data_IF_256027122501
#
_entry.id   IF_256027122501
#
_cell.length_a   1.000
_cell.length_b   1.000
_cell.length_c   1.000
_cell.angle_alpha   90.00
_cell.angle_beta   90.00
_cell.angle_gamma   90.00
#
_symmetry.space_group_name_H-M   'P 1'
#
loop_
_entity.id
_entity.type
_entity.pdbx_description
1 polymer ?
#
# COMPACT_ATOMS: atom_id res chain seq x y z
N UNK A 1 -19.86 -7.92 30.47
CA UNK A 1 -20.86 -7.53 28.98
C UNK A 1 -19.49 -6.50 28.38
N UNK A 2 -19.46 -7.04 27.14
CA UNK A 2 -17.80 -7.13 26.55
C UNK A 2 -17.38 -6.13 25.89
N UNK A 3 -16.72 -5.39 26.70
CA UNK A 3 -15.48 -4.03 25.66
C UNK A 3 -15.12 -4.69 24.90
N UNK A 4 -15.43 -4.33 23.16
CA UNK A 4 -14.30 -4.76 21.91
C UNK A 4 -13.96 -3.58 22.25
N UNK A 5 -12.32 -3.79 22.07
CA UNK A 5 -11.34 -2.74 22.36
C UNK A 5 -11.12 -2.37 20.69
N UNK A 6 -11.69 -1.52 20.06
CA UNK A 6 -11.27 0.03 18.96
C UNK A 6 -9.69 0.33 19.33
N UNK A 7 -9.17 -0.46 18.72
CA UNK A 7 -7.41 0.05 18.53
C UNK A 7 -6.90 0.09 16.99
N UNK A 8 -6.48 1.31 16.37
CA UNK A 8 -6.16 1.55 14.93
C UNK A 8 -6.65 0.50 14.23
N UNK A 9 -7.56 1.02 13.14
CA UNK A 9 -7.64 0.42 11.74
C UNK A 9 -6.60 0.08 10.71
N UNK A 10 -5.54 -1.12 10.59
CA UNK A 10 -4.76 -1.39 10.29
C UNK A 10 -5.78 -1.80 8.42
N UNK A 11 -5.90 -1.19 7.60
CA UNK A 11 -6.56 -1.45 6.43
C UNK A 11 -5.51 -1.90 5.32
N UNK A 12 -5.90 -3.16 4.60
CA UNK A 12 -5.39 -3.40 3.42
C UNK A 12 -6.28 -3.61 2.12
N UNK A 13 -5.88 -3.87 1.03
CA UNK A 13 -6.61 -4.29 -0.13
C UNK A 13 -7.42 -5.41 -0.07
N UNK A 14 -7.01 -6.64 0.87
CA UNK A 14 -7.27 -7.91 1.06
C UNK A 14 -8.93 -7.90 1.98
N UNK A 15 -8.70 -6.53 2.41
CA UNK A 15 -9.71 -6.30 2.80
C UNK A 15 -11.16 -5.53 2.72
N UNK A 16 -11.00 -5.28 1.12
CA UNK A 16 -12.43 -5.38 0.57
C UNK A 16 -13.26 -6.50 0.05
N UNK A 17 -14.35 -6.43 1.03
CA UNK A 17 -15.44 -7.83 0.38
C UNK A 17 -16.27 -7.25 -0.80
N UNK A 18 -16.56 -6.44 -0.98
CA UNK A 18 -17.48 -6.02 -2.36
C UNK A 18 -17.03 -4.79 -2.50
N UNK A 19 -17.40 -4.21 -4.01
CA UNK A 19 -17.71 -3.15 -4.59
C UNK A 19 -18.99 -2.81 -5.50
N UNK A 20 -19.74 -2.25 -5.00
CA UNK A 20 -21.20 -1.91 -5.42
C UNK A 20 -21.10 -0.11 -6.30
N UNK A 21 -22.00 -0.04 -7.33
CA UNK A 21 -21.80 0.78 -7.96
C UNK A 21 -23.20 1.16 -7.41
N UNK A 22 -23.45 2.48 -6.73
CA UNK A 22 -24.74 3.08 -6.20
C UNK A 22 -25.70 3.28 -6.85
N UNK A 23 -26.66 3.30 -6.92
CA UNK A 23 -28.06 3.61 -7.56
C UNK A 23 -28.12 5.26 -7.61
N UNK A 24 -27.90 6.04 -8.27
CA UNK A 24 -28.56 7.46 -8.45
C UNK A 24 -28.75 7.75 -7.30
N UNK A 25 -30.52 7.44 -6.72
CA UNK A 25 -31.17 7.81 -5.46
C UNK A 25 -30.04 8.00 -4.05
N UNK A 26 -29.15 6.63 -4.22
CA UNK A 26 -28.27 6.68 -3.29
C UNK A 26 -27.06 7.64 -3.24
N UNK A 27 -26.63 7.81 -4.26
CA UNK A 27 -25.91 9.15 -4.91
C UNK A 27 -25.94 10.22 -4.13
N UNK A 28 -27.19 10.28 -4.70
CA UNK A 28 -27.94 12.15 -4.35
C UNK A 28 -27.72 12.00 -2.97
N UNK A 29 -28.11 10.96 -2.21
CA UNK A 29 -28.30 10.96 -0.38
C UNK A 29 -26.61 10.97 0.19
N UNK A 30 -25.73 10.69 -0.36
CA UNK A 30 -24.59 10.54 0.18
C UNK A 30 -24.12 11.85 0.12
N UNK A 31 -24.22 12.58 -1.33
CA UNK A 31 -23.83 13.73 -1.61
C UNK A 31 -24.18 15.11 -0.97
N UNK A 32 -26.09 14.64 -0.09
CA UNK A 32 -26.62 15.52 0.30
C UNK A 32 -25.57 15.49 2.02
N UNK A 33 -25.88 14.59 2.18
CA UNK A 33 -25.03 14.37 3.47
C UNK A 33 -23.48 14.77 3.94
N UNK A 34 -22.72 14.76 2.61
CA UNK A 34 -21.52 15.29 2.52
C UNK A 34 -21.33 17.16 3.25
N UNK A 35 -22.82 17.67 1.77
CA UNK A 35 -22.97 18.93 2.14
C UNK A 35 -23.19 19.48 2.85
N UNK A 36 -23.89 18.53 3.50
CA UNK A 36 -24.70 18.92 5.00
C UNK A 36 -23.62 19.09 6.07
N UNK A 37 -22.66 18.16 6.31
CA UNK A 37 -21.29 17.68 7.56
C UNK A 37 -20.83 19.02 7.18
N UNK A 38 -20.15 19.05 4.98
CA UNK A 38 -18.97 19.97 4.94
C UNK A 38 -19.76 21.07 4.24
N UNK A 39 -19.94 21.98 4.77
CA UNK A 39 -20.59 23.17 4.02
C UNK A 39 -19.53 23.97 2.46
N UNK A 40 -18.33 24.29 3.49
CA UNK A 40 -17.47 24.45 2.44
C UNK A 40 -16.77 23.52 1.17
N UNK A 41 -17.29 22.79 1.06
CA UNK A 41 -17.30 21.47 0.21
C UNK A 41 -18.71 21.82 -1.71
N UNK A 42 -19.50 22.57 -0.80
CA UNK A 42 -20.77 22.41 -1.95
C UNK A 42 -20.22 23.01 -3.20
N UNK A 43 -20.03 23.81 -3.51
CA UNK A 43 -19.46 24.51 -4.82
C UNK A 43 -18.04 23.80 -5.32
N UNK A 44 -17.37 22.55 -4.54
CA UNK A 44 -16.47 21.76 -5.22
C UNK A 44 -17.35 20.23 -5.30
N UNK A 45 -18.31 20.24 -4.88
CA UNK A 45 -18.97 18.93 -4.91
C UNK A 45 -19.22 17.77 -6.72
N UNK A 46 -19.41 19.21 -7.54
CA UNK A 46 -19.87 18.92 -9.00
C UNK A 46 -19.04 18.89 -9.45
N UNK A 47 -17.32 18.94 -8.93
CA UNK A 47 -16.06 18.50 -9.84
C UNK A 47 -15.65 16.91 -8.89
N UNK A 48 -15.90 17.27 -7.63
CA UNK A 48 -15.45 16.28 -6.64
C UNK A 48 -15.86 14.61 -7.15
N UNK A 49 -17.43 14.74 -6.80
CA UNK A 49 -18.41 14.07 -7.22
C UNK A 49 -19.64 14.37 -8.01
N UNK A 50 -19.19 14.15 -9.21
CA UNK A 50 -19.87 14.39 -10.72
C UNK A 50 -21.33 13.70 -10.66
N UNK A 51 -22.22 14.43 -10.72
CA UNK A 51 -23.93 13.83 -10.78
C UNK A 51 -23.85 12.60 -11.91
N UNK A 52 -23.64 12.73 -12.99
CA UNK A 52 -23.36 12.24 -13.94
C UNK A 52 -22.04 10.70 -14.07
N UNK A 53 -21.36 10.75 -13.15
CA UNK A 53 -20.16 9.93 -12.72
C UNK A 53 -20.48 8.82 -12.13
N UNK A 54 -20.41 7.55 -12.65
CA UNK A 54 -20.43 6.59 -11.37
C UNK A 54 -19.55 6.52 -10.17
N UNK A 55 -20.51 6.23 -9.18
CA UNK A 55 -20.20 6.14 -7.81
C UNK A 55 -20.04 5.09 -7.42
N UNK A 56 -19.16 4.75 -6.78
CA UNK A 56 -18.95 3.39 -6.20
C UNK A 56 -18.56 3.11 -4.54
N UNK A 57 -19.24 2.18 -3.93
CA UNK A 57 -19.14 1.97 -2.66
C UNK A 57 -18.72 0.75 -2.46
N UNK A 58 -17.22 0.47 -1.80
CA UNK A 58 -16.11 -0.15 -1.53
C UNK A 58 -16.34 -0.99 -0.46
N UNK A 59 -17.15 -1.93 0.28
CA UNK A 59 -17.41 -1.95 1.44
C UNK A 59 -16.03 -3.26 2.06
N UNK A 60 -15.93 -2.83 3.09
CA UNK A 60 -14.31 -3.44 3.82
C UNK A 60 -14.56 -4.09 5.01
N UNK A 61 -13.81 -4.84 5.67
CA UNK A 61 -13.52 -5.41 6.83
C UNK A 61 -14.12 -4.19 7.87
N UNK A 62 -14.78 -4.87 8.55
CA UNK A 62 -14.97 -3.79 10.36
C UNK A 62 -16.10 -2.56 10.11
N UNK A 63 -17.24 -2.53 9.18
CA UNK A 63 -18.13 -2.02 9.03
C UNK A 63 -17.40 -0.70 8.04
N UNK A 64 -16.37 -0.74 7.60
CA UNK A 64 -15.80 0.17 6.84
C UNK A 64 -16.04 0.65 4.82
N UNK A 65 -16.88 1.47 5.14
CA UNK A 65 -17.12 1.67 3.21
C UNK A 65 -16.23 2.64 2.83
N UNK A 66 -16.10 2.67 1.88
CA UNK A 66 -15.59 3.69 1.11
C UNK A 66 -15.81 4.04 -0.08
N UNK A 67 -16.06 5.64 -0.60
CA UNK A 67 -17.01 6.29 -1.93
C UNK A 67 -15.89 6.52 -2.60
N UNK A 68 -15.87 5.58 -3.67
CA UNK A 68 -15.25 5.80 -5.12
C UNK A 68 -15.32 6.44 -6.39
N UNK A 69 -14.65 7.54 -6.94
CA UNK A 69 -15.22 7.92 -8.38
C UNK A 69 -14.12 7.75 -8.68
N UNK A 70 -13.85 7.42 -9.91
CA UNK A 70 -12.79 7.06 -11.09
C UNK A 70 -12.10 6.19 -10.32
N UNK A 71 -12.25 5.23 -9.33
CA UNK A 71 -11.34 4.19 -8.55
C UNK A 71 -10.23 5.17 -7.42
N UNK A 72 -11.10 6.64 -7.40
CA UNK A 72 -9.72 6.78 -5.92
C UNK A 72 -11.02 6.88 -4.99
N UNK A 73 -10.28 6.42 -3.99
CA UNK A 73 -11.50 6.97 -2.53
C UNK A 73 -11.17 8.15 -2.23
N UNK A 74 -12.31 9.01 -1.72
CA UNK A 74 -12.84 10.27 -1.57
C UNK A 74 -13.00 10.35 -0.34
N UNK A 75 -13.91 9.89 -0.03
CA UNK A 75 -14.50 9.45 1.16
C UNK A 75 -14.54 8.58 1.81
N UNK A 76 -14.96 8.17 3.36
CA UNK A 76 -15.14 6.72 4.06
C UNK A 76 -16.19 6.98 5.07
N UNK A 77 -16.85 6.09 5.26
CA UNK A 77 -17.17 6.27 6.48
C UNK A 77 -17.58 5.19 6.98
N UNK A 78 -17.76 4.97 8.76
CA UNK A 78 -17.56 3.47 9.44
C UNK A 78 -18.92 3.05 9.48
N UNK A 79 -19.99 1.54 9.51
CA UNK A 79 -20.98 1.74 9.79
C UNK A 79 -22.37 2.97 9.19
N UNK A 80 -22.59 3.75 10.09
CA UNK A 80 -23.68 4.39 9.60
C UNK A 80 -23.41 6.26 10.49
N UNK A 81 -21.86 6.20 10.62
CA UNK A 81 -20.87 7.33 10.80
C UNK A 81 -20.73 8.09 9.83
N UNK A 82 -20.79 9.39 10.05
CA UNK A 82 -20.36 10.77 8.71
C UNK A 82 -19.66 10.10 8.11
N UNK A 83 -19.49 10.66 6.76
CA UNK A 83 -18.82 10.45 5.70
C UNK A 83 -17.57 11.21 6.15
N UNK A 84 -16.46 11.23 6.45
CA UNK A 84 -14.98 11.38 6.18
C UNK A 84 -14.20 11.67 5.02
N UNK A 85 -13.53 12.70 4.53
CA UNK A 85 -12.70 12.93 3.58
C UNK A 85 -11.42 11.91 3.85
N UNK A 86 -10.98 11.43 2.62
CA UNK A 86 -9.51 11.12 2.90
C UNK A 86 -8.35 11.74 3.29
N UNK A 87 -7.13 11.86 3.68
CA UNK A 87 -6.41 12.50 3.89
C UNK A 87 -5.72 12.90 2.77
N UNK A 88 -5.42 12.07 1.95
CA UNK A 88 -5.19 13.02 0.54
C UNK A 88 -6.30 14.15 0.05
N UNK A 89 -7.63 13.75 0.09
CA UNK A 89 -8.58 14.83 0.05
C UNK A 89 -8.37 16.32 0.45
N UNK A 90 -8.16 16.16 1.73
CA UNK A 90 -7.97 17.27 2.94
C UNK A 90 -6.69 18.02 2.54
N UNK A 91 -5.87 17.39 2.12
CA UNK A 91 -4.54 17.58 1.80
C UNK A 91 -5.12 18.65 0.63
N UNK A 92 -5.60 18.43 -0.52
CA UNK A 92 -5.90 19.12 -1.70
C UNK A 92 -7.13 20.17 -1.31
N UNK A 93 -7.78 20.48 -0.19
CA UNK A 93 -8.82 21.50 0.69
C UNK A 93 -8.71 21.62 1.99
N UNK A 94 -7.52 22.06 2.71
CA UNK A 94 -7.40 22.16 4.10
C UNK A 94 -8.22 22.38 4.74
N UNK A 95 -8.94 23.75 4.24
CA UNK A 95 -9.86 24.26 4.99
C UNK A 95 -11.32 23.87 4.58
N UNK A 96 -11.60 22.43 4.62
CA UNK A 96 -12.90 22.11 4.34
C UNK A 96 -13.30 21.10 5.57
N UNK A 97 -12.54 21.47 6.79
CA UNK A 97 -12.54 20.30 7.82
C UNK A 97 -12.45 21.66 9.05
N UNK A 98 -12.52 21.41 10.11
CA UNK A 98 -12.71 21.77 11.59
C UNK A 98 -11.20 21.47 11.91
N UNK A 99 -10.07 22.19 12.24
CA UNK A 99 -8.88 21.60 12.97
C UNK A 99 -8.51 21.44 14.26
N UNK A 100 -7.70 20.11 14.93
CA UNK A 100 -7.40 20.36 16.00
C UNK A 100 -5.59 20.29 16.09
N UNK A 101 -4.93 21.14 16.63
CA UNK A 101 -3.70 20.62 16.80
C UNK A 101 -2.87 20.00 17.85
N UNK A 102 -2.28 18.82 17.71
CA UNK A 102 -1.83 18.13 18.68
C UNK A 102 -0.16 18.31 18.76
N UNK A 103 0.69 18.80 19.58
CA UNK A 103 1.95 18.74 19.99
C UNK A 103 2.98 17.88 19.99
N UNK A 104 4.32 18.56 19.43
CA UNK A 104 4.74 17.37 18.61
C UNK A 104 5.47 16.22 19.51
N UNK A 105 4.92 15.84 21.06
CA UNK A 105 4.96 14.43 21.61
C UNK A 105 4.20 13.52 21.25
N UNK A 106 3.18 13.83 21.06
CA UNK A 106 2.03 13.13 20.04
C UNK A 106 1.93 12.62 18.81
N UNK A 107 2.82 13.13 17.93
CA UNK A 107 2.73 12.77 16.58
C UNK A 107 3.07 11.86 16.69
N UNK A 108 3.94 11.22 16.97
CA UNK A 108 5.04 9.60 17.00
C UNK A 108 3.97 8.74 17.27
N UNK A 109 2.87 8.75 18.27
CA UNK A 109 1.59 7.96 18.44
C UNK A 109 0.61 7.98 17.76
N UNK A 110 -0.01 9.18 16.83
CA UNK A 110 -1.14 9.47 15.92
C UNK A 110 -0.61 8.73 14.77
N UNK A 111 1.11 9.07 14.57
CA UNK A 111 1.09 8.23 13.12
C UNK A 111 0.86 6.53 13.40
N UNK A 112 1.22 6.32 14.44
CA UNK A 112 1.39 5.01 14.99
C UNK A 112 -0.38 4.36 15.09
N UNK A 113 -1.40 5.05 14.72
CA UNK A 113 -2.37 4.78 15.15
C UNK A 113 -3.03 4.92 16.10
N UNK A 114 -2.82 5.67 17.56
CA UNK A 114 -3.45 5.56 18.64
C UNK A 114 -4.17 6.75 19.08
N UNK A 115 -5.16 7.37 19.82
CA UNK A 115 -6.31 8.06 20.15
C UNK A 115 -5.26 9.31 20.33
N UNK A 116 -6.67 10.45 19.75
CA UNK A 116 -5.79 11.70 20.75
C UNK A 116 -6.18 11.73 21.84
N UNK A 117 -5.19 12.15 23.08
CA UNK A 117 -5.79 12.36 24.75
C UNK A 117 -5.75 13.73 24.50
N UNK A 118 -6.62 14.26 25.94
CA UNK A 118 -7.44 15.06 26.22
C UNK A 118 -5.72 16.01 26.12
N UNK A 119 -5.07 16.12 27.01
CA UNK A 119 -3.50 16.63 27.15
C UNK A 119 -2.64 16.93 25.91
N UNK A 120 -3.01 15.99 25.00
CA UNK A 120 -1.84 16.37 23.65
C UNK A 120 -2.55 17.63 23.15
N UNK A 121 -3.72 18.19 23.41
CA UNK A 121 -4.54 19.33 22.95
C UNK A 121 -4.16 20.78 23.72
N UNK A 122 -4.48 20.67 24.85
CA UNK A 122 -4.35 21.13 25.69
C UNK A 122 -2.80 21.91 26.38
N UNK A 123 -1.83 21.21 25.60
CA UNK A 123 -0.59 21.30 26.07
C UNK A 123 -0.32 22.80 25.42
N UNK A 124 1.01 23.54 25.71
CA UNK A 124 1.22 24.50 24.70
C UNK A 124 1.69 24.54 23.18
N UNK A 125 1.68 23.60 22.82
CA UNK A 125 1.89 23.65 21.72
C UNK A 125 0.54 22.72 20.70
N UNK A 126 -0.62 22.16 21.79
CA UNK A 126 -2.01 22.19 21.25
C UNK A 126 -2.84 23.15 20.96
N UNK A 127 -3.94 22.84 19.63
CA UNK A 127 -4.91 23.57 19.85
C UNK A 127 -6.65 23.22 19.36
N UNK A 128 -7.03 24.17 20.00
CA UNK A 128 -8.33 23.52 19.56
C UNK A 128 -9.69 24.83 19.13
N UNK A 129 -10.08 24.38 18.57
CA UNK A 129 -11.00 24.99 17.81
C UNK A 129 -12.91 25.04 18.62
N UNK A 130 -13.12 25.83 19.65
CA UNK A 130 -13.63 25.88 20.47
C UNK A 130 -15.03 25.85 20.10
N UNK A 131 -15.49 25.79 19.17
CA UNK A 131 -16.90 25.43 18.51
C UNK A 131 -16.95 24.30 17.71
N UNK A 132 -16.24 23.56 18.01
CA UNK A 132 -15.73 21.70 18.15
C UNK A 132 -16.91 21.08 18.93
N UNK A 133 -17.94 20.37 18.54
CA UNK A 133 -18.88 19.25 19.65
C UNK A 133 -18.50 18.35 19.65
N UNK A 134 -18.77 17.95 20.53
CA UNK A 134 -18.80 15.97 20.35
C UNK A 134 -19.29 15.53 18.90
N UNK A 135 -18.92 14.11 18.74
CA UNK A 135 -19.47 13.71 17.56
C UNK A 135 -18.92 14.34 16.00
N UNK A 136 -18.20 14.71 16.16
CA UNK A 136 -18.01 15.78 15.08
C UNK A 136 -16.34 15.47 14.33
N UNK A 137 -16.60 15.11 12.99
CA UNK A 137 -15.17 15.01 12.26
C UNK A 137 -14.12 15.99 12.56
N UNK A 138 -12.69 15.88 12.62
CA UNK A 138 -12.04 16.72 12.78
C UNK A 138 -10.42 16.33 12.01
N UNK A 139 -9.79 17.44 11.42
CA UNK A 139 -8.65 17.46 11.09
C UNK A 139 -7.50 17.69 12.65
N UNK A 140 -7.20 16.62 12.23
CA UNK A 140 -5.45 16.56 13.38
C UNK A 140 -4.54 17.19 12.74
N UNK A 141 -4.08 18.39 12.92
CA UNK A 141 -2.61 18.66 12.59
C UNK A 141 -1.69 18.82 13.66
N UNK A 142 -0.23 18.89 13.76
CA UNK A 142 0.90 18.88 13.84
C UNK A 142 1.31 20.09 13.96
N UNK A 143 1.76 20.38 15.55
CA UNK A 143 2.84 21.79 15.78
C UNK A 143 3.95 21.57 14.84
N UNK A 144 3.57 22.67 13.90
CA UNK A 144 5.09 23.01 12.98
C UNK A 144 5.02 22.37 11.48
N UNK A 145 3.64 21.45 11.31
CA UNK A 145 3.00 20.99 9.86
C UNK A 145 1.88 21.40 9.22
N UNK A 146 2.13 21.69 8.13
CA UNK A 146 1.15 22.71 7.49
C UNK A 146 -0.02 21.61 6.95
N UNK A 147 0.35 20.11 6.92
CA UNK A 147 -0.62 19.07 6.71
C UNK A 147 -1.15 18.59 7.22
N UNK A 148 -2.89 17.96 7.39
CA UNK A 148 -3.05 17.10 8.59
C UNK A 148 -2.42 15.59 8.68
N UNK A 149 -1.81 15.26 9.87
CA UNK A 149 -1.43 14.08 9.80
C UNK A 149 -2.47 12.48 9.83
N UNK A 150 -4.11 13.32 10.71
CA UNK A 150 -5.02 12.10 10.75
C UNK A 150 -6.56 12.79 10.45
N UNK A 151 -7.03 11.80 10.63
CA UNK A 151 -8.66 12.43 11.02
C UNK A 151 -9.54 11.82 12.01
N UNK A 152 -9.96 12.12 12.81
CA UNK A 152 -10.69 11.74 14.06
C UNK A 152 -12.20 12.39 14.14
N UNK A 153 -12.79 11.45 15.02
CA UNK A 153 -14.15 11.91 15.61
C UNK A 153 -14.26 11.87 16.95
N UNK A 154 -14.47 13.41 16.91
CA UNK A 154 -14.38 13.73 18.28
C UNK A 154 -15.34 12.97 19.80
N UNK A 155 -14.91 12.81 20.47
CA UNK A 155 -15.00 11.94 21.92
C UNK A 155 -15.86 12.89 22.90
N UNK A 156 -15.33 14.35 23.10
CA UNK A 156 -15.37 15.16 24.05
C UNK A 156 -15.70 16.83 23.12
N UNK A 157 -16.43 17.50 23.39
CA UNK A 157 -16.69 19.05 22.83
C UNK A 157 -15.11 19.61 23.26
N UNK A 158 -14.71 20.65 22.37
CA UNK A 158 -13.80 21.09 22.84
C UNK A 158 -13.76 21.72 23.93
N UNK A 159 -15.01 23.03 24.94
CA UNK A 159 -14.85 22.81 26.14
C UNK A 159 -14.85 22.02 27.40
N UNK A 160 -14.95 20.53 27.20
CA UNK A 160 -14.73 19.51 27.93
C UNK A 160 -13.52 18.89 28.43
N UNK A 161 -12.89 19.03 26.37
CA UNK A 161 -11.60 18.61 25.95
C UNK A 161 -10.52 20.10 27.39
N UNK A 162 -10.81 21.17 26.82
CA UNK A 162 -9.72 22.18 28.03
C UNK A 162 -10.61 21.85 29.93
N UNK A 163 -11.31 22.31 29.68
CA UNK A 163 -12.07 21.49 31.07
C UNK A 163 -11.73 20.27 31.96
N UNK A 164 -11.64 19.09 31.38
CA UNK A 164 -11.80 17.99 31.92
C UNK A 164 -10.58 17.73 31.91
N UNK A 165 -9.58 17.90 30.77
CA UNK A 165 -8.01 17.39 30.00
C UNK A 165 -7.29 16.18 30.18
N UNK A 166 -8.30 14.97 30.70
CA UNK A 166 -8.43 13.51 30.85
C UNK A 166 -9.44 13.00 29.75
N UNK A 167 -8.43 11.88 29.38
CA UNK A 167 -9.43 10.71 28.77
C UNK A 167 -8.85 11.46 27.26
N UNK A 168 -10.24 10.24 26.75
CA UNK A 168 -9.71 10.01 25.05
C UNK A 168 -10.50 11.47 24.53
N UNK A 169 -10.05 12.31 23.78
CA UNK A 169 -10.46 13.49 23.15
C UNK A 169 -10.96 13.22 21.76
N UNK A 170 -10.35 12.20 21.34
CA UNK A 170 -10.57 12.53 19.76
C UNK A 170 -10.03 10.86 19.17
N UNK A 171 -11.34 10.04 19.07
CA UNK A 171 -10.62 8.72 17.83
C UNK A 171 -9.85 8.83 16.85
N UNK A 172 -9.34 7.91 16.61
CA UNK A 172 -8.36 8.54 15.42
C UNK A 172 -8.97 7.50 14.50
N UNK A 173 -9.41 7.87 13.16
CA UNK A 173 -10.32 7.10 12.51
C UNK A 173 -9.16 7.03 11.00
N UNK A 174 -8.20 7.69 10.83
CA UNK A 174 -7.52 7.39 9.40
C UNK A 174 -6.25 8.22 9.75
N UNK A 175 -4.54 7.82 9.00
CA UNK A 175 -3.70 8.74 9.63
C UNK A 175 -2.78 8.16 8.64
N UNK A 176 -1.42 9.41 8.36
CA UNK A 176 -0.73 9.36 7.28
C UNK A 176 0.17 7.91 7.49
N UNK A 177 0.14 7.18 6.24
CA UNK A 177 1.28 6.31 6.21
C UNK A 177 0.04 4.96 6.83
N UNK A 178 -0.98 4.99 7.08
CA UNK A 178 -2.09 3.71 7.22
C UNK A 178 -2.43 3.23 6.42
N UNK A 179 -3.26 2.01 6.56
CA UNK A 179 -3.54 1.36 5.35
C UNK A 179 -4.41 2.15 4.41
N UNK A 180 -5.03 2.41 4.54
CA UNK A 180 -6.03 3.67 3.50
C UNK A 180 -5.38 4.54 3.04
N UNK A 181 -4.08 5.13 3.44
CA UNK A 181 -3.45 6.11 2.70
C UNK A 181 -2.15 5.24 1.53
N UNK A 182 -2.24 3.83 1.81
CA UNK A 182 -1.08 3.29 1.31
C UNK A 182 -2.06 2.39 -0.02
N UNK A 183 -3.11 2.40 0.06
CA UNK A 183 -3.81 1.50 -0.14
C UNK A 183 -4.33 2.45 -1.93
N UNK A 184 -4.44 3.72 -1.57
CA UNK A 184 -5.05 4.61 -2.63
C UNK A 184 -3.55 4.71 -3.70
N UNK A 185 -2.58 4.71 -3.03
CA UNK A 185 -1.75 4.77 -3.97
C UNK A 185 -1.26 3.24 -5.03
N UNK A 186 -1.80 2.02 -4.61
CA UNK A 186 -1.67 0.92 -5.17
C UNK A 186 -2.84 1.06 -5.96
N UNK A 187 -4.43 2.05 -6.20
CA UNK A 187 -5.49 1.55 -7.26
C UNK A 187 -4.47 2.67 -8.06
N UNK A 188 -3.76 3.76 -7.89
CA UNK A 188 -3.52 4.91 -8.31
C UNK A 188 -2.26 4.34 -9.18
N UNK A 189 -1.70 3.52 -9.26
CA UNK A 189 -0.60 2.08 -9.91
C UNK A 189 0.81 3.05 -9.06
N UNK A 190 0.82 3.53 -7.93
CA UNK A 190 2.05 4.05 -7.30
C UNK A 190 2.61 2.82 -5.94
N UNK A 191 3.55 2.15 -6.65
CA UNK A 191 4.57 1.47 -5.49
C UNK A 191 3.75 0.31 -4.38
N UNK A 192 3.55 -0.98 -5.36
CA UNK A 192 3.41 -1.69 -5.31
C UNK A 192 4.99 -2.03 -5.32
N UNK A 193 5.89 -2.54 -4.50
CA UNK A 193 6.56 -3.07 -4.78
C UNK A 193 6.99 -4.11 -5.17
N UNK A 194 6.90 -4.33 -6.51
CA UNK A 194 6.67 -6.14 -7.31
C UNK A 194 8.20 -6.71 -6.44
N UNK A 195 8.06 -7.53 -5.57
CA UNK A 195 9.49 -8.11 -4.77
C UNK A 195 9.79 -9.00 -5.77
N UNK A 196 9.22 -9.29 -6.61
CA UNK A 196 9.74 -9.37 -8.33
C UNK A 196 10.65 -8.75 -8.89
N UNK A 197 12.44 -8.59 -9.36
CA UNK A 197 12.83 -7.87 -10.48
C UNK A 197 12.40 -7.81 -11.96
N UNK A 198 11.92 -7.00 -12.22
CA UNK A 198 12.06 -6.50 -13.93
C UNK A 198 12.58 -6.47 -15.34
N UNK A 199 13.92 -6.20 -14.43
CA UNK A 199 14.68 -5.99 -15.54
C UNK A 199 16.50 -6.36 -14.41
N UNK A 200 17.28 -6.77 -15.19
CA UNK A 200 18.57 -7.34 -14.66
C UNK A 200 19.36 -5.76 -14.11
N UNK A 201 19.40 -5.77 -12.78
CA UNK A 201 20.78 -4.90 -12.14
C UNK A 201 21.92 -4.40 -13.42
N UNK A 202 22.89 -5.36 -13.87
CA UNK A 202 24.13 -5.13 -14.38
C UNK A 202 23.72 -4.52 -15.52
N UNK A 203 24.98 -3.69 -15.95
CA UNK A 203 24.82 -2.57 -17.25
C UNK A 203 25.41 -3.27 -18.08
N UNK A 204 26.26 -4.69 -18.22
CA UNK A 204 26.53 -5.24 -19.16
C UNK A 204 25.35 -5.46 -20.29
N UNK A 205 26.07 -4.95 -21.57
CA UNK A 205 25.13 -4.34 -22.65
C UNK A 205 25.26 -6.32 -23.30
N UNK A 206 25.57 -6.87 -23.14
CA UNK A 206 25.07 -8.38 -23.85
C UNK A 206 24.06 -9.41 -22.59
N UNK A 207 24.12 -9.18 -21.58
CA UNK A 207 22.93 -9.12 -20.90
C UNK A 207 21.67 -8.61 -21.03
N UNK A 208 21.91 -7.96 -21.54
CA UNK A 208 20.39 -6.59 -21.46
C UNK A 208 19.89 -7.27 -22.84
N UNK A 209 20.78 -7.44 -23.97
CA UNK A 209 20.22 -7.58 -25.50
C UNK A 209 19.72 -9.59 -24.97
N UNK A 210 20.68 -10.27 -24.30
CA UNK A 210 19.54 -11.25 -23.98
C UNK A 210 18.42 -11.20 -22.58
N UNK A 211 18.74 -10.54 -22.36
CA UNK A 211 17.25 -10.16 -21.37
C UNK A 211 16.29 -9.76 -22.69
N UNK A 212 16.60 -8.88 -23.61
CA UNK A 212 14.89 -8.51 -24.70
C UNK A 212 14.79 -9.58 -25.74
N UNK A 213 15.89 -10.48 -25.87
CA UNK A 213 15.42 -11.58 -27.05
C UNK A 213 14.93 -12.76 -26.26
N UNK A 214 15.01 -12.79 -24.44
CA UNK A 214 14.15 -13.82 -24.18
C UNK A 214 12.78 -13.57 -23.59
N UNK A 215 12.46 -12.07 -23.18
CA UNK A 215 11.39 -11.14 -23.27
C UNK A 215 10.38 -11.47 -24.02
N UNK A 216 11.07 -11.62 -25.69
CA UNK A 216 10.21 -11.53 -26.72
C UNK A 216 10.30 -12.71 -27.16
N UNK A 217 11.00 -13.81 -27.05
CA UNK A 217 10.43 -15.20 -27.21
C UNK A 217 9.19 -16.01 -26.08
N UNK A 218 9.69 -15.55 -24.75
CA UNK A 218 8.15 -15.88 -24.26
C UNK A 218 7.07 -15.33 -24.90
N UNK A 219 6.92 -14.58 -24.80
CA UNK A 219 5.63 -13.67 -25.85
C UNK A 219 5.58 -14.29 -27.02
N UNK A 220 6.01 -14.53 -27.59
CA UNK A 220 5.18 -15.17 -28.91
C UNK A 220 5.47 -17.13 -29.03
N UNK A 221 6.11 -17.46 -28.41
CA UNK A 221 6.13 -18.87 -28.15
C UNK A 221 5.40 -19.78 -27.48
N UNK A 222 5.13 -18.77 -26.31
CA UNK A 222 4.63 -19.70 -25.09
C UNK A 222 5.17 -20.87 -23.69
N UNK A 223 6.90 -21.29 -24.59
CA UNK A 223 7.69 -22.06 -23.81
C UNK A 223 7.87 -21.72 -22.50
N UNK A 224 7.47 -23.20 -21.65
CA UNK A 224 7.76 -23.22 -20.45
C UNK A 224 9.59 -22.98 -20.04
N UNK A 225 10.24 -23.42 -20.79
CA UNK A 225 11.62 -23.27 -21.34
C UNK A 225 12.13 -21.79 -20.70
N UNK A 226 11.47 -21.31 -22.35
CA UNK A 226 12.19 -19.26 -22.39
C UNK A 226 11.80 -18.51 -21.07
N UNK A 227 10.50 -19.08 -20.11
CA UNK A 227 9.94 -18.29 -19.09
C UNK A 227 11.02 -18.21 -17.98
N UNK A 228 11.73 -20.10 -17.72
CA UNK A 228 12.22 -20.21 -16.81
C UNK A 228 13.74 -19.48 -16.86
N UNK A 229 14.04 -19.20 -18.24
CA UNK A 229 15.30 -18.20 -18.60
C UNK A 229 14.94 -17.15 -18.36
N UNK A 230 14.04 -16.33 -18.62
CA UNK A 230 13.79 -14.68 -18.35
C UNK A 230 13.78 -14.81 -16.91
N UNK A 231 13.10 -15.72 -16.14
CA UNK A 231 12.96 -15.61 -15.03
C UNK A 231 13.47 -15.73 -13.94
N UNK A 232 15.18 -16.79 -14.64
CA UNK A 232 16.28 -16.81 -13.56
C UNK A 232 17.05 -15.39 -14.31
N UNK A 233 17.35 -15.31 -15.14
CA UNK A 233 18.20 -13.60 -15.72
C UNK A 233 17.92 -12.52 -14.90
N UNK A 234 16.48 -12.36 -14.11
CA UNK A 234 16.05 -11.42 -13.56
C UNK A 234 16.69 -11.41 -11.91
N UNK A 235 16.64 -12.49 -11.29
CA UNK A 235 17.01 -12.88 -10.27
C UNK A 235 18.48 -12.45 -9.43
N UNK A 236 18.24 -11.98 -8.35
CA UNK A 236 20.42 -11.73 -7.11
C UNK A 236 21.05 -12.55 -7.57
N UNK A 237 22.11 -12.11 -7.48
CA UNK A 237 23.36 -12.92 -7.18
C UNK A 237 23.27 -13.88 -5.72
N UNK A 238 22.62 -13.38 -5.09
CA UNK A 238 22.21 -13.89 -3.57
C UNK A 238 21.04 -15.00 -3.95
N UNK A 239 20.18 -14.91 -4.84
CA UNK A 239 19.02 -15.64 -5.47
C UNK A 239 19.37 -16.86 -6.30
N UNK A 240 20.85 -16.60 -6.76
CA UNK A 240 21.66 -17.49 -7.80
C UNK A 240 22.73 -18.31 -7.21
N UNK A 241 22.23 -19.23 -6.45
CA UNK A 241 23.57 -20.68 -5.80
C UNK A 241 23.53 -21.19 -7.35
N UNK A 242 25.27 -21.73 -6.93
CA UNK A 242 26.21 -22.22 -8.36
C UNK A 242 25.56 -23.24 -8.54
N UNK A 243 25.46 -24.25 -9.06
CA UNK A 243 25.65 -25.47 -9.70
C UNK A 243 26.87 -26.15 -9.64
N UNK A 244 26.84 -27.44 -8.57
CA UNK A 244 28.02 -28.04 -8.40
C UNK A 244 27.70 -28.95 -9.54
N UNK A 245 28.94 -29.53 -10.04
CA UNK A 245 29.19 -30.36 -11.09
C UNK A 245 28.36 -32.49 -10.83
N UNK A 246 28.80 -32.55 -9.36
CA UNK A 246 28.21 -33.60 -9.12
C UNK A 246 26.59 -33.63 -9.05
N UNK A 247 25.89 -32.43 -8.83
CA UNK A 247 24.42 -32.06 -9.26
C UNK A 247 24.00 -32.36 -10.59
N UNK A 248 24.98 -31.97 -11.51
CA UNK A 248 24.52 -31.31 -12.90
C UNK A 248 24.65 -32.93 -13.36
N UNK A 249 25.63 -33.72 -13.00
CA UNK A 249 25.47 -35.65 -13.71
C UNK A 249 24.44 -36.35 -13.45
N UNK A 250 23.93 -35.98 -11.84
CA UNK A 250 22.34 -36.45 -11.47
C UNK A 250 21.22 -36.01 -12.23
N UNK A 251 21.61 -34.84 -13.09
CA UNK A 251 20.36 -34.44 -13.79
C UNK A 251 19.88 -34.72 -15.11
N UNK A 252 21.38 -35.09 -15.70
CA UNK A 252 21.77 -35.18 -16.64
C UNK A 252 21.69 -36.58 -17.46
N UNK A 253 21.46 -37.69 -16.26
CA UNK A 253 21.53 -39.03 -16.25
C UNK A 253 20.56 -39.37 -16.77
N UNK A 254 20.65 -40.15 -18.77
CA UNK A 254 19.64 -40.34 -19.39
C UNK A 254 19.58 -39.44 -19.92
N UNK A 255 20.01 -38.31 -20.30
CA UNK A 255 19.62 -36.95 -21.25
C UNK A 255 21.08 -36.53 -21.95
N UNK A 256 21.45 -37.80 -22.96
CA UNK A 256 22.83 -37.42 -23.50
C UNK A 256 22.52 -36.65 -24.65
N UNK A 257 21.59 -36.57 -25.86
CA UNK A 257 20.91 -35.91 -26.40
C UNK A 257 20.86 -34.50 -26.26
N UNK A 258 20.88 -34.13 -25.13
CA UNK A 258 19.97 -32.98 -24.70
C UNK A 258 21.31 -31.89 -23.69
N UNK A 259 21.25 -30.47 -24.03
CA UNK A 259 21.93 -29.50 -23.67
C UNK A 259 21.51 -29.27 -22.30
N UNK A 260 22.28 -29.17 -21.30
CA UNK A 260 21.86 -28.62 -20.10
C UNK A 260 22.19 -26.86 -20.27
N UNK A 261 21.15 -26.23 -20.14
CA UNK A 261 21.01 -24.91 -19.87
C UNK A 261 20.89 -24.48 -18.63
N UNK A 262 22.02 -23.44 -18.18
CA UNK A 262 22.05 -22.90 -17.11
C UNK A 262 22.40 -21.32 -16.79
N UNK A 263 21.56 -21.15 -16.07
CA UNK A 263 21.58 -19.45 -16.16
C UNK A 263 22.33 -19.44 -14.62
N UNK A 264 23.30 -19.22 -14.55
CA UNK A 264 24.39 -19.46 -13.39
C UNK A 264 26.03 -19.89 -13.54
N UNK A 265 26.58 -19.87 -12.24
CA UNK A 265 28.28 -20.11 -12.25
C UNK A 265 27.67 -22.31 -11.95
N UNK A 266 28.41 -22.30 -12.82
CA UNK A 266 29.03 -24.33 -12.34
C UNK A 266 30.05 -24.14 -11.92
N UNK A 267 30.50 -24.98 -10.24
CA UNK A 267 31.45 -25.65 -9.75
C UNK A 267 31.77 -26.28 -9.84
N UNK A 268 32.93 -26.91 -9.63
CA UNK A 268 33.57 -28.11 -9.09
C UNK A 268 33.08 -28.66 -7.85
N UNK A 269 33.39 -29.70 -7.83
CA UNK A 269 32.84 -30.78 -6.66
C UNK A 269 34.25 -32.20 -6.10
N UNK A 270 35.04 -32.19 -5.81
CA UNK A 270 35.76 -32.68 -5.08
C UNK A 270 35.95 -33.86 -4.69
N UNK A 271 34.07 -34.20 -4.84
CA UNK A 271 34.02 -35.82 -4.25
C UNK A 271 33.77 -36.30 -5.89
N UNK A 272 33.84 -36.00 -6.92
CA UNK A 272 33.50 -36.44 -7.97
C UNK A 272 34.88 -36.65 -8.77
N UNK A 273 35.29 -37.81 -9.21
CA UNK A 273 36.45 -38.17 -9.78
C UNK A 273 36.45 -38.19 -10.98
N UNK A 274 35.00 -38.64 -11.82
CA UNK A 274 34.84 -38.81 -12.97
C UNK A 274 33.47 -38.22 -13.30
N UNK A 275 33.87 -37.59 -14.29
CA UNK A 275 32.55 -36.92 -15.36
C UNK A 275 32.41 -37.30 -16.54
N UNK A 276 31.37 -37.81 -16.76
CA UNK A 276 30.49 -38.16 -17.57
C UNK A 276 30.53 -37.20 -19.14
N UNK A 277 30.75 -37.35 -20.13
CA UNK A 277 30.72 -36.71 -21.33
C UNK A 277 29.07 -35.53 -21.17
N UNK A 278 28.72 -34.52 -20.85
CA UNK A 278 28.01 -33.93 -20.73
C UNK A 278 27.90 -32.47 -21.95
N UNK A 279 26.85 -31.94 -22.37
CA UNK A 279 26.84 -30.87 -22.91
C UNK A 279 26.54 -29.94 -22.11
N UNK A 280 27.16 -28.87 -22.08
CA UNK A 280 26.31 -27.74 -20.80
C UNK A 280 26.69 -26.21 -21.55
N UNK A 281 25.80 -25.36 -21.21
CA UNK A 281 26.55 -24.09 -21.37
C UNK A 281 25.94 -23.39 -20.16
N UNK A 282 26.87 -22.39 -19.74
CA UNK A 282 26.44 -21.60 -18.70
C UNK A 282 26.75 -20.54 -18.48
N UNK A 283 26.85 -19.38 -18.04
CA UNK A 283 27.03 -17.89 -17.65
C UNK A 283 28.51 -18.12 -17.28
N UNK A 284 28.75 -18.88 -16.51
CA UNK A 284 30.57 -18.85 -15.82
C UNK A 284 30.50 -20.65 -15.56
N UNK A 285 31.93 -21.00 -16.05
CA UNK A 285 32.36 -21.77 -15.41
C UNK A 285 33.92 -21.35 -14.43
N UNK A 286 33.80 -22.25 -13.02
CA UNK A 286 34.96 -22.08 -12.12
C UNK A 286 36.04 -22.82 -12.96
N UNK A 287 37.38 -22.07 -13.28
CA UNK A 287 38.68 -22.97 -13.77
C UNK A 287 38.71 -24.10 -13.56
N UNK A 288 38.52 -24.67 -12.08
CA UNK A 288 38.40 -26.04 -11.46
C UNK A 288 37.43 -26.88 -12.56
N UNK A 289 36.54 -26.25 -13.04
CA UNK A 289 34.97 -27.08 -13.58
C UNK A 289 35.80 -26.81 -14.98
N UNK A 290 36.33 -26.28 -15.35
CA UNK A 290 36.70 -26.09 -16.72
C UNK A 290 37.78 -27.48 -17.43
N UNK A 291 37.92 -28.12 -16.29
CA UNK A 291 39.25 -29.43 -16.33
C UNK A 291 38.45 -30.74 -16.83
#
# INVERSE_FOLDING_TARGET
MNILSWYGLRFSFEDISAQNQVKASVQRKIRQSIADEYPGFEPLLDDILPKKAPLIVAKCQNHLNLVLVNSVPLFFNIRDGPYMPTLRLLHQYPDIMKKFQVDRGAIKFVLSGANIMCPGLTSPGGALDEEVLEETPVAIMAEGKQHALAIGYTKLSAKDIKTINKGIAVDNMHYLNDGLWKGIDLVAGGRGKKARRTAPMSDDVYLKLLVKLYRFLVRRTGSKFNAVILKRLFMSETSWPPIFLKRLITFMNGKDDKIAVIVGTVTDDKRVYEVPAIKVTALRFTETARG
#
